data_IF_265971287448
#
_entry.id   IF_265971287448
#
_cell.length_a   1.000
_cell.length_b   1.000
_cell.length_c   1.000
_cell.angle_alpha   90.00
_cell.angle_beta   90.00
_cell.angle_gamma   90.00
#
_symmetry.space_group_name_H-M   'P 1'
#
loop_
_entity.id
_entity.type
_entity.pdbx_description
1 polymer ?
#
# COMPACT_ATOMS: atom_id res chain seq x y z
N UNK A 1 -16.26 1.59 -4.66
CA UNK A 1 -15.12 2.47 -4.56
C UNK A 1 -14.01 0.97 -4.08
N UNK A 2 -13.17 0.32 -4.18
CA UNK A 2 -11.99 -0.58 -3.49
C UNK A 2 -10.88 0.19 -3.03
N UNK A 3 -10.54 -0.20 -1.96
CA UNK A 3 -9.13 0.28 -1.62
C UNK A 3 -7.99 -0.29 -1.88
N UNK A 4 -6.63 -0.14 -2.61
CA UNK A 4 -6.00 -0.56 -2.82
C UNK A 4 -4.56 -0.64 -2.23
N UNK A 5 -3.87 -1.44 -1.98
CA UNK A 5 -3.00 -1.45 -0.30
C UNK A 5 -1.66 -1.63 -0.88
N UNK A 6 -0.69 -1.17 -1.07
CA UNK A 6 0.60 -1.26 -1.83
C UNK A 6 1.25 -1.88 -0.81
N UNK A 7 2.45 -2.78 -1.14
CA UNK A 7 3.61 -3.15 -0.69
C UNK A 7 3.04 -3.90 1.11
N UNK A 8 2.32 -5.33 0.89
CA UNK A 8 1.29 -5.72 2.14
C UNK A 8 2.61 -6.51 3.23
N UNK A 9 3.73 -6.93 2.65
CA UNK A 9 4.75 -7.16 3.05
C UNK A 9 5.35 -6.13 4.70
N UNK A 10 5.51 -4.78 4.34
CA UNK A 10 6.29 -4.05 5.21
C UNK A 10 5.62 -4.27 6.59
N UNK A 11 6.28 -3.97 7.66
CA UNK A 11 5.40 -3.52 8.71
C UNK A 11 4.31 -2.79 9.12
N UNK A 12 4.72 -1.26 8.37
CA UNK A 12 3.51 -0.24 8.38
C UNK A 12 2.19 -0.47 7.45
N UNK A 13 2.62 -0.84 6.31
CA UNK A 13 1.41 -1.74 6.08
C UNK A 13 0.56 -2.52 6.60
N UNK A 14 0.91 -3.60 7.19
CA UNK A 14 0.78 -5.04 8.29
C UNK A 14 -0.42 -4.06 9.26
N UNK A 15 -0.71 -3.19 9.33
CA UNK A 15 -1.18 -1.96 10.69
C UNK A 15 -2.82 -1.46 9.69
N UNK A 16 -2.27 -0.85 9.01
CA UNK A 16 -3.69 -0.85 7.48
C UNK A 16 -4.19 -1.73 7.31
N UNK A 17 -3.87 -3.05 7.08
CA UNK A 17 -4.37 -4.27 6.59
C UNK A 17 -5.87 -4.44 7.39
N UNK A 18 -4.73 -4.61 8.86
CA UNK A 18 -5.43 -4.97 10.51
C UNK A 18 -7.07 -4.17 10.40
N UNK A 19 -6.43 -2.76 10.68
CA UNK A 19 -8.09 -1.79 10.43
C UNK A 19 -8.81 -2.41 9.06
N UNK A 20 -8.49 -2.09 7.96
CA UNK A 20 -9.60 -2.62 6.92
C UNK A 20 -10.22 -3.83 6.86
N UNK A 21 -9.63 -5.12 7.70
CA UNK A 21 -9.85 -5.98 7.93
C UNK A 21 -11.48 -6.02 9.17
N UNK A 22 -10.92 -5.62 9.99
CA UNK A 22 -12.05 -5.24 11.29
C UNK A 22 -13.01 -4.12 11.03
N UNK A 23 -12.79 -3.59 10.39
CA UNK A 23 -13.84 -2.92 9.56
C UNK A 23 -14.58 -3.43 8.39
N UNK A 24 -14.12 -4.33 8.11
CA UNK A 24 -15.01 -4.93 7.30
C UNK A 24 -15.00 -4.64 5.36
N UNK A 25 -14.20 -3.65 5.18
CA UNK A 25 -13.34 -3.12 4.24
C UNK A 25 -13.28 -4.04 2.99
N UNK A 26 -13.66 -3.82 1.66
CA UNK A 26 -13.40 -4.90 0.74
C UNK A 26 -11.66 -3.59 0.34
N UNK A 27 -10.45 -4.27 -0.04
CA UNK A 27 -9.30 -4.00 -0.70
C UNK A 27 -8.98 -5.20 -1.31
N UNK A 28 -7.81 -4.65 -2.14
CA UNK A 28 -7.13 -5.32 -2.88
C UNK A 28 -5.55 -5.25 -2.20
N UNK A 29 -4.93 -6.08 -2.59
CA UNK A 29 -3.27 -6.20 -1.94
C UNK A 29 -2.70 -5.43 -3.49
N UNK A 30 -1.62 -4.99 -3.78
CA UNK A 30 -0.61 -4.27 -4.59
C UNK A 30 0.73 -4.96 -3.86
N UNK A 31 1.87 -6.25 -4.71
CA UNK A 31 2.75 -6.29 -4.70
C UNK A 31 3.85 -5.39 -4.90
N UNK A 32 4.61 -4.81 -3.77
CA UNK A 32 5.63 -3.72 -3.99
C UNK A 32 6.93 -3.83 -3.69
N UNK A 33 8.13 -4.10 -4.35
CA UNK A 33 9.53 -4.75 -4.09
C UNK A 33 9.71 -3.44 -3.64
N UNK A 34 9.71 -3.08 -1.89
CA UNK A 34 10.19 -1.95 -1.34
C UNK A 34 12.05 -2.14 -1.13
N UNK A 35 12.76 -2.92 -1.88
CA UNK A 35 13.63 -3.62 -1.54
C UNK A 35 14.96 -3.59 -2.84
N UNK A 36 14.11 -3.21 -4.06
CA UNK A 36 14.16 -3.12 -5.35
C UNK A 36 14.35 -1.64 -5.36
N UNK A 37 14.43 -0.33 -4.30
CA UNK A 37 14.93 0.95 -3.83
C UNK A 37 14.26 1.48 -5.21
N UNK A 38 13.58 1.43 -6.09
CA UNK A 38 13.52 2.82 -7.39
C UNK A 38 12.32 3.36 -6.85
N UNK A 39 12.80 4.78 -5.89
CA UNK A 39 11.84 5.36 -5.97
C UNK A 39 11.85 6.41 -7.34
N UNK A 40 12.56 5.97 -8.12
CA UNK A 40 12.52 6.84 -9.68
C UNK A 40 11.63 5.61 -10.95
N UNK A 41 11.37 4.81 -10.35
CA UNK A 41 10.49 4.06 -11.41
C UNK A 41 9.36 3.46 -11.00
N UNK A 42 8.77 3.54 -10.25
CA UNK A 42 7.42 4.33 -9.68
C UNK A 42 6.75 5.22 -10.67
N UNK A 43 6.16 4.72 -11.77
CA UNK A 43 4.87 5.81 -11.97
C UNK A 43 4.49 6.69 -10.43
N UNK A 44 4.96 6.76 -9.93
CA UNK A 44 4.43 8.06 -8.56
C UNK A 44 4.10 9.30 -9.21
N UNK A 45 4.25 9.50 -10.31
CA UNK A 45 3.31 11.16 -10.78
C UNK A 45 2.32 11.56 -10.03
N UNK A 46 1.77 9.97 -9.93
CA UNK A 46 0.06 10.46 -9.74
C UNK A 46 -0.23 9.62 -8.02
N UNK A 47 0.98 9.18 -7.62
CA UNK A 47 0.08 8.52 -6.13
C UNK A 47 1.22 9.85 -5.38
N UNK A 48 0.68 10.30 -4.21
CA UNK A 48 1.22 11.09 -2.95
C UNK A 48 1.91 9.81 -1.89
N UNK A 49 3.58 10.64 -1.72
CA UNK A 49 3.98 9.93 -0.82
C UNK A 49 3.07 9.57 0.51
N UNK A 50 2.00 9.87 0.68
CA UNK A 50 1.21 9.69 2.04
C UNK A 50 0.33 8.26 1.43
N UNK A 51 -0.26 8.15 0.44
CA UNK A 51 -0.84 6.91 0.03
C UNK A 51 0.10 5.31 -0.03
N UNK A 52 1.29 5.80 -0.08
CA UNK A 52 2.38 4.29 0.21
C UNK A 52 2.30 4.21 1.67
N UNK A 53 2.16 4.79 2.80
CA UNK A 53 2.38 4.34 3.92
C UNK A 53 1.04 4.61 5.03
N UNK A 54 -0.04 5.36 4.36
CA UNK A 54 -1.44 4.90 4.92
C UNK A 54 -2.52 3.75 4.17
#
# INVERSE_FOLDING_TARGET
>A
MVVKVYGPRTASTKRVLLVLIEKGIEFETVDVDVSKGNTNNLNSSNYSPLELFL
#
